data_IF_299946791584
#
_entry.id   IF_299946791584
#
_cell.length_a   1.000
_cell.length_b   1.000
_cell.length_c   1.000
_cell.angle_alpha   90.00
_cell.angle_beta   90.00
_cell.angle_gamma   90.00
#
_symmetry.space_group_name_H-M   'P 1'
#
loop_
_entity.id
_entity.type
_entity.pdbx_description
1 polymer ?
#
# COMPACT_ATOMS: atom_id res chain seq x y z
N UNK A 1 10.83 21.52 1.24
CA UNK A 1 11.62 19.94 0.19
C UNK A 1 10.26 18.79 0.12
N UNK A 2 10.11 19.22 -0.78
CA UNK A 2 9.36 17.88 -1.61
C UNK A 2 9.21 16.13 -1.42
N UNK A 3 9.08 15.38 -0.74
CA UNK A 3 9.28 14.35 -0.05
C UNK A 3 8.84 13.65 -1.68
N UNK A 4 10.10 12.82 -2.15
CA UNK A 4 10.25 12.12 -3.21
C UNK A 4 9.56 10.35 -3.19
N UNK A 5 8.24 10.59 -3.48
CA UNK A 5 7.26 9.26 -3.55
C UNK A 5 6.38 9.91 -4.89
N UNK A 6 6.41 9.72 -6.04
CA UNK A 6 5.22 10.14 -7.24
C UNK A 6 4.28 9.77 -6.56
N UNK A 7 2.37 10.83 -6.46
CA UNK A 7 1.72 10.50 -6.09
C UNK A 7 0.75 9.33 -7.02
N UNK A 8 1.15 9.15 -8.11
CA UNK A 8 0.95 7.21 -8.99
C UNK A 8 1.38 6.49 -7.91
N UNK A 9 2.81 6.66 -7.61
CA UNK A 9 3.59 5.46 -6.65
C UNK A 9 2.55 5.00 -5.44
N UNK A 10 2.63 5.88 -4.61
CA UNK A 10 0.90 5.80 -3.23
C UNK A 10 -0.26 5.66 -3.42
N UNK A 11 -0.98 6.46 -4.75
CA UNK A 11 -2.40 6.08 -5.33
C UNK A 11 -2.53 4.24 -5.56
N UNK A 12 -0.80 3.83 -6.39
CA UNK A 12 -1.20 2.01 -6.93
C UNK A 12 -0.66 1.97 -5.47
N UNK A 13 0.20 1.78 -4.78
CA UNK A 13 -0.01 1.15 -3.44
C UNK A 13 -1.05 1.30 -2.58
N UNK A 14 -1.99 2.23 -2.71
CA UNK A 14 -3.02 2.39 -1.88
C UNK A 14 -4.42 1.47 -2.49
N UNK A 15 -3.87 1.26 -4.22
CA UNK A 15 -5.21 0.76 -4.48
C UNK A 15 -4.64 -0.87 -4.42
N UNK A 16 -3.96 -1.34 -4.45
CA UNK A 16 -3.43 -2.62 -4.50
C UNK A 16 -3.28 -3.26 -3.29
N UNK A 17 -3.39 -1.81 -2.23
CA UNK A 17 -4.19 -2.76 -0.76
C UNK A 17 -4.90 -3.11 -0.40
N UNK A 18 -5.82 -2.10 -1.04
CA UNK A 18 -7.05 -1.87 -1.27
C UNK A 18 -8.22 -2.83 -2.02
N UNK A 19 -7.17 -2.95 -3.16
CA UNK A 19 -7.89 -4.53 -3.95
C UNK A 19 -7.46 -6.20 -3.33
N UNK A 20 -5.95 -6.49 -2.81
CA UNK A 20 -5.52 -7.45 -2.21
C UNK A 20 -5.86 -7.38 -0.53
N UNK A 21 -5.29 -6.12 0.18
CA UNK A 21 -5.82 -6.60 1.34
C UNK A 21 -4.22 -6.13 1.99
N UNK A 22 -4.12 -5.60 2.89
CA UNK A 22 -2.94 -5.54 3.96
C UNK A 22 -1.95 -6.33 3.99
N UNK A 23 -1.37 -6.89 3.90
CA UNK A 23 -0.19 -8.21 3.90
C UNK A 23 0.01 -8.80 2.82
N UNK A 24 -0.69 -8.94 1.97
CA UNK A 24 -0.55 -9.80 0.82
C UNK A 24 0.06 -8.98 -0.45
N UNK A 25 1.30 -8.27 -0.55
CA UNK A 25 2.51 -7.58 -0.78
C UNK A 25 3.07 -7.92 -1.93
N UNK A 26 3.37 -9.32 -2.06
CA UNK A 26 3.41 -10.35 -2.72
C UNK A 26 2.39 -10.52 -4.38
N UNK A 27 1.34 -10.65 -4.16
CA UNK A 27 0.00 -10.24 -4.97
C UNK A 27 0.36 -8.80 -5.65
N UNK A 28 0.29 -7.96 -4.85
CA UNK A 28 0.37 -6.11 -5.25
C UNK A 28 1.72 -6.43 -6.36
N UNK A 29 2.64 -7.13 -5.95
CA UNK A 29 3.74 -6.75 -6.68
C UNK A 29 4.15 -8.33 -7.99
N UNK A 30 3.10 -9.06 -8.09
CA UNK A 30 2.79 -10.07 -9.37
C UNK A 30 1.48 -9.48 -9.83
N UNK A 31 0.84 -8.29 -9.41
CA UNK A 31 -0.13 -7.63 -10.58
C UNK A 31 0.38 -7.01 -11.47
N UNK A 32 0.00 -7.07 -12.84
CA UNK A 32 0.64 -6.02 -14.09
C UNK A 32 0.64 -4.52 -13.70
N UNK A 33 -1.10 -4.35 -13.23
CA UNK A 33 -1.53 -3.01 -13.09
C UNK A 33 -0.23 -2.66 -11.80
N UNK A 34 -0.17 -2.88 -10.84
CA UNK A 34 1.01 -2.62 -10.26
C UNK A 34 2.43 -2.54 -9.91
N UNK A 35 3.01 -3.70 -10.37
CA UNK A 35 4.20 -4.01 -10.76
C UNK A 35 5.11 -2.66 -11.43
N UNK A 36 4.30 -2.50 -12.50
CA UNK A 36 5.24 -1.55 -13.06
C UNK A 36 5.35 -0.13 -12.48
N UNK A 37 4.74 0.17 -11.60
CA UNK A 37 4.72 1.36 -10.34
C UNK A 37 5.51 0.75 -9.49
N UNK A 38 5.26 -0.19 -8.95
CA UNK A 38 6.02 -0.85 -7.72
C UNK A 38 7.62 -1.72 -7.95
N UNK A 39 7.98 -1.87 -9.24
CA UNK A 39 8.63 -2.74 -9.86
C UNK A 39 10.40 -2.59 -9.15
N UNK A 40 10.25 -1.45 -8.99
CA UNK A 40 11.74 -0.59 -8.31
C UNK A 40 11.31 -0.55 -6.78
N UNK A 41 10.28 -0.90 -5.89
CA UNK A 41 10.01 -1.47 -5.01
C UNK A 41 9.70 -3.10 -4.52
N UNK A 42 10.58 -3.14 -3.51
CA UNK A 42 10.81 -4.69 -2.97
C UNK A 42 9.25 -4.57 -1.68
N UNK A 43 8.74 -5.97 -1.71
CA UNK A 43 8.12 -6.49 -0.45
C UNK A 43 7.58 -5.59 0.71
N UNK A 44 9.38 -5.67 0.82
CA UNK A 44 9.89 -4.65 2.44
C UNK A 44 9.72 -3.05 2.21
N UNK A 45 9.67 -2.63 1.09
CA UNK A 45 9.81 -1.15 1.10
C UNK A 45 8.35 -0.89 1.04
N UNK A 46 7.18 -1.69 0.03
CA UNK A 46 6.00 -1.97 0.32
C UNK A 46 5.15 -1.84 1.77
N UNK A 47 5.66 -2.47 3.09
CA UNK A 47 5.25 -2.54 4.26
C UNK A 47 5.90 -1.84 4.94
N UNK A 48 7.11 -1.36 4.62
CA UNK A 48 7.40 0.19 5.34
C UNK A 48 7.04 0.87 5.50
N UNK A 49 7.02 1.71 3.93
CA UNK A 49 5.65 2.82 3.47
C UNK A 49 4.62 2.33 3.87
N UNK A 50 3.78 1.38 3.94
CA UNK A 50 2.73 1.42 4.60
C UNK A 50 2.77 1.57 5.75
N UNK A 51 3.11 1.28 6.30
CA UNK A 51 3.20 1.59 8.05
C UNK A 51 3.96 2.78 8.43
N UNK A 52 4.87 3.83 7.44
CA UNK A 52 5.48 5.04 7.35
C UNK A 52 4.04 5.96 7.27
N UNK A 53 2.59 5.32 6.01
CA UNK A 53 1.68 6.13 5.98
C UNK A 53 0.34 5.81 6.98
N UNK A 54 0.55 4.70 7.44
CA UNK A 54 -0.30 4.58 8.59
C UNK A 54 -0.13 4.99 9.72
N UNK A 55 1.34 5.54 10.36
CA UNK A 55 1.92 6.00 11.31
C UNK A 55 1.60 7.84 10.81
N UNK A 56 1.65 8.46 9.81
CA UNK A 56 1.78 9.79 9.71
C UNK A 56 -0.24 10.43 9.36
N UNK A 57 -0.50 9.24 9.06
CA UNK A 57 -2.33 10.03 9.26
C UNK A 57 -3.11 8.78 10.17
N UNK A 58 -3.28 9.57 11.37
CA UNK A 58 -3.90 8.80 12.50
C UNK A 58 -5.60 8.84 11.73
N UNK A 59 -6.14 9.23 10.47
CA UNK A 59 -7.28 9.36 10.35
C UNK A 59 -7.73 8.74 8.86
N UNK A 60 -7.63 7.57 8.64
CA UNK A 60 -8.79 6.58 7.99
C UNK A 60 -9.05 5.24 8.63
N UNK A 61 -9.39 5.39 9.97
CA UNK A 61 -9.81 4.34 10.87
C UNK A 61 -10.75 4.79 10.91
N UNK A 62 -11.56 5.04 9.69
CA UNK A 62 -12.86 5.95 9.66
C UNK A 62 -14.36 4.88 9.27
N UNK A 63 -13.20 3.67 8.76
CA UNK A 63 -14.80 2.60 8.26
C UNK A 63 -14.65 1.01 9.17
N UNK A 64 -15.45 1.14 10.10
CA UNK A 64 -15.42 -0.38 10.91
C UNK A 64 -15.73 -1.55 10.27
N UNK A 65 -15.59 -1.39 8.41
CA UNK A 65 -16.07 -2.95 8.21
C UNK A 65 -14.83 -3.04 7.43
N UNK A 66 -13.36 -2.64 7.25
CA UNK A 66 -12.64 -3.00 6.40
C UNK A 66 -11.39 -3.94 7.76
N UNK A 67 -11.84 -4.11 9.01
CA UNK A 67 -11.06 -5.33 9.68
C UNK A 67 -11.73 -6.19 9.54
N UNK A 68 -12.43 -7.35 8.82
CA UNK A 68 -12.20 -9.18 9.56
C UNK A 68 -12.17 -9.75 8.26
N UNK A 69 -10.94 -9.81 8.08
CA UNK A 69 -10.05 -10.89 7.05
C UNK A 69 -9.05 -11.41 7.45
N UNK A 70 -8.73 -12.22 8.77
CA UNK A 70 -7.90 -12.83 8.50
C UNK A 70 -8.44 -14.00 9.87
N UNK A 71 -9.07 -14.99 9.46
CA UNK A 71 -8.79 -16.82 9.93
C UNK A 71 -7.66 -17.13 9.23
#
# INVERSE_FOLDING_TARGET
>A
MANQKTAEEEETLLAGIAKYGTGKWRNILEDPEFSVQLQYRTNIDLKDKWRNMSRINPIQERNPNMVRFNE
#
